data_IF_517288490999
#
_entry.id   IF_517288490999
#
_cell.length_a   1.000
_cell.length_b   1.000
_cell.length_c   1.000
_cell.angle_alpha   90.00
_cell.angle_beta   90.00
_cell.angle_gamma   90.00
#
_symmetry.space_group_name_H-M   'P 1'
#
loop_
_entity.id
_entity.type
_entity.pdbx_description
1 polymer ?
#
# COMPACT_ATOMS: atom_id res chain seq x y z
N UNK A 1 -27.02 -12.29 -2.82
CA UNK A 1 -25.76 -11.27 -2.80
C UNK A 1 -26.06 -10.33 -2.03
N UNK A 2 -25.15 -9.68 -1.14
CA UNK A 2 -24.77 -9.17 -0.19
C UNK A 2 -23.80 -8.55 -0.44
N UNK A 3 -24.07 -6.95 -0.22
CA UNK A 3 -22.69 -6.19 0.26
C UNK A 3 -21.97 -5.76 1.46
N UNK A 4 -20.95 -6.23 2.22
CA UNK A 4 -20.74 -5.56 3.15
C UNK A 4 -19.91 -4.32 3.29
N UNK A 5 -19.78 -3.67 4.37
CA UNK A 5 -18.89 -2.14 3.79
C UNK A 5 -18.25 -1.88 5.16
N UNK A 6 -17.03 -1.57 5.09
CA UNK A 6 -16.25 -1.36 5.98
C UNK A 6 -15.07 -0.20 6.37
N UNK A 7 -14.98 0.75 7.20
CA UNK A 7 -13.56 1.72 7.53
C UNK A 7 -12.06 1.00 7.39
N UNK A 8 -12.16 -0.14 8.13
CA UNK A 8 -10.95 -0.82 8.05
C UNK A 8 -10.94 -2.22 7.70
N UNK A 9 -9.69 -2.42 7.19
CA UNK A 9 -9.72 -3.97 6.56
C UNK A 9 -8.09 -4.49 6.99
N UNK A 10 -7.94 -5.92 7.51
CA UNK A 10 -6.84 -6.20 7.98
C UNK A 10 -6.50 -7.32 6.64
N UNK A 11 -6.00 -7.34 6.02
CA UNK A 11 -5.24 -8.20 5.20
C UNK A 11 -4.01 -8.68 5.00
N UNK A 12 -3.66 -10.03 5.20
CA UNK A 12 -2.35 -10.54 5.12
C UNK A 12 -1.22 -9.73 6.16
N UNK A 13 -1.97 -9.18 7.73
CA UNK A 13 -1.29 -8.76 8.43
C UNK A 13 -1.05 -7.14 8.11
N UNK A 14 -1.72 -6.35 7.22
CA UNK A 14 -1.45 -4.75 6.86
C UNK A 14 -3.07 -4.54 6.63
N UNK A 15 -2.65 -3.55 7.77
CA UNK A 15 -4.21 -2.56 7.79
C UNK A 15 -4.45 -1.04 6.45
N UNK A 16 -5.71 -1.83 6.48
CA UNK A 16 -6.17 -0.84 5.22
C UNK A 16 -7.45 -0.01 6.03
N UNK A 17 -7.38 1.37 5.68
CA UNK A 17 -8.31 2.22 6.32
C UNK A 17 -8.96 2.55 4.63
N UNK A 18 -10.09 3.63 5.15
CA UNK A 18 -11.62 4.62 4.09
C UNK A 18 -9.88 5.63 4.32
N UNK A 19 -10.22 6.30 3.54
CA UNK A 19 -9.72 8.28 3.64
C UNK A 19 -10.28 8.61 4.90
N UNK A 20 -11.53 8.85 5.01
CA UNK A 20 -12.71 9.20 5.72
C UNK A 20 -12.34 8.83 7.44
N UNK A 21 -11.50 7.52 7.77
CA UNK A 21 -11.34 7.23 8.48
C UNK A 21 -9.88 7.18 8.66
N UNK A 22 -9.11 7.22 8.18
CA UNK A 22 -7.38 8.18 7.74
C UNK A 22 -7.69 9.67 8.37
N UNK A 23 -8.56 10.25 7.86
CA UNK A 23 -8.71 12.11 8.18
C UNK A 23 -9.01 12.83 9.69
N UNK A 24 -9.66 11.39 10.28
CA UNK A 24 -9.59 11.51 11.64
C UNK A 24 -8.56 10.99 12.69
N UNK A 25 -7.81 10.23 12.15
CA UNK A 25 -6.14 9.81 12.98
C UNK A 25 -5.23 10.22 12.54
N UNK A 26 -4.22 9.97 13.38
CA UNK A 26 -2.86 10.24 13.03
C UNK A 26 -2.01 9.36 12.57
N UNK A 27 -2.70 8.35 12.22
CA UNK A 27 -2.33 6.94 11.17
C UNK A 27 -3.04 7.09 9.46
N UNK A 28 -1.69 6.94 8.61
CA UNK A 28 -2.18 6.91 7.48
C UNK A 28 -2.25 5.46 6.97
N UNK A 29 -3.45 4.60 6.81
CA UNK A 29 -3.10 3.35 5.89
C UNK A 29 -4.48 3.25 4.88
N UNK A 30 -5.00 4.51 4.18
CA UNK A 30 -5.99 4.43 2.99
C UNK A 30 -4.72 4.69 1.79
N UNK A 31 -3.84 4.67 1.50
CA UNK A 31 -2.50 4.85 0.18
C UNK A 31 -2.50 3.78 -0.31
N UNK A 32 -2.80 3.27 -1.91
CA UNK A 32 -2.50 1.83 -2.03
C UNK A 32 -1.64 2.50 -3.59
N UNK A 33 -1.04 1.35 -3.72
CA UNK A 33 0.07 1.44 -5.14
C UNK A 33 -0.86 0.05 -5.90
N UNK A 34 -1.02 0.14 -7.52
CA UNK A 34 -1.15 -1.06 -8.14
C UNK A 34 -0.15 -0.64 -8.57
N UNK A 35 0.33 -2.40 -9.50
CA UNK A 35 1.64 -2.42 -10.12
C UNK A 35 0.43 -3.60 -11.90
N UNK A 36 -0.53 -2.95 -12.20
CA UNK A 36 -0.52 -3.51 -13.66
C UNK A 36 -0.36 -3.76 -14.70
N UNK A 37 -0.28 -5.05 -15.39
CA UNK A 37 0.56 -5.53 -16.38
C UNK A 37 -0.46 -5.36 -17.40
N UNK A 38 -0.32 -4.24 -18.07
CA UNK A 38 -1.55 -3.87 -19.10
C UNK A 38 -0.97 -3.87 -20.68
N UNK A 39 -1.91 -3.74 -21.37
CA UNK A 39 -1.62 -3.20 -22.75
C UNK A 39 -1.67 -2.05 -23.00
N UNK A 40 -0.41 -1.48 -23.53
CA UNK A 40 -0.56 0.18 -24.04
C UNK A 40 -0.84 0.26 -25.38
N UNK A 41 -1.73 0.78 -25.89
CA UNK A 41 -2.05 1.45 -27.32
C UNK A 41 -1.89 2.95 -27.52
N UNK A 42 -1.15 3.34 -28.20
CA UNK A 42 -0.63 4.83 -29.07
C UNK A 42 -2.50 5.19 -29.02
N UNK A 43 -3.07 4.13 -29.82
CA UNK A 43 -4.03 4.81 -30.14
C UNK A 43 -5.52 3.77 -30.95
N UNK A 44 -6.33 4.44 -31.03
CA UNK A 44 -7.53 3.12 -31.65
C UNK A 44 -7.04 2.37 -32.56
N UNK A 45 -6.21 2.60 -33.56
CA UNK A 45 -5.44 2.35 -35.09
C UNK A 45 -4.31 1.48 -34.66
N UNK A 46 -3.62 1.52 -33.69
CA UNK A 46 -2.38 1.17 -32.97
C UNK A 46 -2.08 -0.49 -33.18
N UNK A 47 -1.28 -0.70 -34.22
CA UNK A 47 -1.06 -1.74 -34.68
C UNK A 47 -0.44 -2.88 -33.97
N UNK A 48 0.58 -2.33 -33.06
CA UNK A 48 1.85 -2.44 -32.28
C UNK A 48 1.64 -2.50 -30.78
N UNK A 49 0.80 -3.13 -30.20
CA UNK A 49 0.13 -2.50 -28.51
C UNK A 49 1.77 -3.48 -27.90
N UNK A 50 2.04 -2.53 -27.18
CA UNK A 50 3.22 -2.93 -26.31
C UNK A 50 2.60 -3.08 -24.42
N UNK A 51 2.93 -4.61 -24.25
CA UNK A 51 2.52 -4.45 -23.03
C UNK A 51 3.51 -4.33 -22.26
N UNK A 52 3.06 -3.25 -21.06
CA UNK A 52 4.19 -3.19 -19.98
C UNK A 52 3.35 -3.01 -18.58
N UNK A 53 4.16 -2.40 -17.49
CA UNK A 53 3.53 -2.33 -16.06
C UNK A 53 3.63 -0.87 -15.93
N UNK A 54 2.48 -0.59 -15.59
CA UNK A 54 1.82 0.92 -15.44
C UNK A 54 1.67 0.76 -13.63
N UNK A 55 2.37 1.58 -13.08
CA UNK A 55 1.96 2.07 -11.75
C UNK A 55 0.66 2.80 -11.33
N UNK A 56 0.01 2.47 -10.53
CA UNK A 56 -1.17 3.60 -10.19
C UNK A 56 -1.27 3.93 -8.71
N UNK A 57 -1.26 4.94 -8.40
CA UNK A 57 -1.13 5.76 -6.94
C UNK A 57 -2.69 5.72 -6.41
N UNK A 58 -3.26 5.84 -5.15
CA UNK A 58 -4.74 6.32 -5.12
C UNK A 58 -4.39 6.08 -3.46
N UNK A 59 -5.99 6.53 -2.90
CA UNK A 59 -6.34 6.31 -2.00
C UNK A 59 -7.68 5.62 -1.84
N UNK A 60 -7.83 4.88 -0.66
CA UNK A 60 -9.34 3.95 -0.89
C UNK A 60 -10.12 4.93 -0.45
N UNK A 61 -11.40 5.08 -1.11
CA UNK A 61 -12.79 5.71 -0.39
C UNK A 61 -13.73 4.63 0.08
N UNK A 62 -13.70 3.62 -0.46
CA UNK A 62 -14.75 2.77 0.47
C UNK A 62 -13.97 0.92 0.11
N UNK A 63 -14.53 0.01 1.37
CA UNK A 63 -14.26 -1.11 1.24
C UNK A 63 -15.63 -1.87 1.19
N UNK A 64 -15.32 -2.88 0.10
CA UNK A 64 -16.27 -3.95 0.24
C UNK A 64 -16.48 -5.20 0.69
N UNK A 65 -17.10 -5.90 0.98
CA UNK A 65 -16.96 -7.19 0.73
C UNK A 65 -17.88 -7.96 -0.04
N UNK A 66 -17.89 -8.52 -0.98
CA UNK A 66 -18.91 -8.87 -2.44
C UNK A 66 -19.12 -10.25 -2.01
N UNK A 67 -20.27 -10.80 -1.66
CA UNK A 67 -20.68 -11.99 -1.21
C UNK A 67 -21.38 -12.89 -2.02
N UNK A 68 -20.34 -13.62 -2.65
CA UNK A 68 -21.09 -14.65 -3.80
C UNK A 68 -21.88 -15.64 -3.46
N UNK A 69 -22.31 -16.32 -1.89
CA UNK A 69 -22.51 -17.19 -1.06
C UNK A 69 -21.50 -18.40 -1.06
N UNK A 70 -20.78 -18.53 -1.89
CA UNK A 70 -19.43 -19.76 -2.45
C UNK A 70 -18.05 -18.80 -1.93
N UNK A 71 -17.84 -17.70 -2.05
CA UNK A 71 -17.12 -17.35 -1.88
C UNK A 71 -17.03 -15.69 -1.59
N UNK A 72 -16.21 -14.83 -1.16
CA UNK A 72 -16.11 -13.60 -0.73
C UNK A 72 -14.86 -12.85 -1.38
N UNK A 73 -15.51 -11.68 -2.40
CA UNK A 73 -14.01 -11.18 -2.27
C UNK A 73 -14.21 -9.58 -2.05
N UNK A 74 -13.38 -8.91 -1.39
CA UNK A 74 -12.52 -7.83 -0.87
C UNK A 74 -12.48 -6.84 -1.90
N UNK A 75 -12.99 -5.70 -2.06
CA UNK A 75 -12.66 -4.86 -3.39
C UNK A 75 -12.66 -3.48 -2.20
N UNK A 76 -11.78 -2.71 -3.24
CA UNK A 76 -11.03 -1.16 -2.81
C UNK A 76 -11.88 -0.49 -3.76
N UNK A 77 -12.70 0.37 -3.67
CA UNK A 77 -13.07 1.50 -4.16
C UNK A 77 -12.15 2.98 -3.83
N UNK A 78 -11.33 2.88 -5.13
CA UNK A 78 -10.05 4.13 -4.86
C UNK A 78 -10.25 4.97 -5.78
N UNK A 79 -9.63 6.72 -5.37
CA UNK A 79 -9.48 7.54 -6.34
C UNK A 79 -8.16 7.64 -6.69
N UNK A 80 -8.06 6.97 -7.69
CA UNK A 80 -6.54 6.75 -8.36
C UNK A 80 -6.39 8.31 -8.78
N UNK A 81 -4.71 8.41 -8.42
CA UNK A 81 -4.04 9.74 -9.67
C UNK A 81 -4.13 9.63 -10.38
N UNK A 82 -4.01 10.62 -11.47
CA UNK A 82 -4.02 11.15 -12.70
C UNK A 82 -2.43 10.46 -13.35
N UNK A 83 -1.96 9.50 -14.01
CA UNK A 83 -0.84 8.96 -14.59
C UNK A 83 -0.24 10.08 -15.58
N UNK A 84 -0.80 10.96 -15.99
CA UNK A 84 0.14 11.85 -16.69
C UNK A 84 0.25 13.55 -16.23
N UNK A 85 -0.81 13.84 -15.63
CA UNK A 85 -0.26 15.37 -14.93
C UNK A 85 -0.37 15.09 -13.49
N UNK A 86 -0.91 14.07 -12.61
CA UNK A 86 -0.78 14.12 -11.20
C UNK A 86 0.88 13.36 -10.47
N UNK A 87 1.11 12.70 -11.91
CA UNK A 87 2.85 12.09 -11.17
C UNK A 87 4.10 12.39 -12.09
N UNK A 88 5.00 12.42 -11.49
CA UNK A 88 6.61 13.15 -11.44
C UNK A 88 7.56 12.57 -10.60
N UNK A 89 8.74 11.62 -11.64
CA UNK A 89 9.25 10.86 -10.94
C UNK A 89 10.74 12.40 -10.32
N UNK A 90 11.45 13.00 -9.01
CA UNK A 90 12.07 14.08 -9.47
C UNK A 90 13.46 13.49 -9.62
N UNK A 91 14.78 14.15 -9.43
CA UNK A 91 15.95 14.14 -10.49
C UNK A 91 16.74 12.78 -8.89
N UNK A 92 16.27 12.98 -7.37
CA UNK A 92 16.81 11.81 -6.89
C UNK A 92 16.36 10.65 -6.72
N UNK A 93 14.96 10.00 -7.72
CA UNK A 93 14.17 9.26 -7.99
C UNK A 93 13.14 8.86 -7.36
N UNK A 94 12.80 9.99 -5.95
CA UNK A 94 11.64 10.27 -5.22
C UNK A 94 10.20 9.92 -6.17
N UNK A 95 9.46 9.04 -6.52
CA UNK A 95 8.02 9.38 -6.17
C UNK A 95 7.01 10.61 -6.34
N UNK A 96 6.91 11.74 -6.72
CA UNK A 96 5.82 12.29 -6.58
C UNK A 96 4.58 12.71 -7.22
N UNK A 97 3.57 12.66 -5.89
CA UNK A 97 2.06 12.79 -6.80
C UNK A 97 1.55 13.83 -6.47
N UNK A 98 0.36 14.86 -7.01
CA UNK A 98 -0.31 15.68 -6.48
C UNK A 98 -1.71 14.85 -6.45
N UNK A 99 -2.13 14.84 -4.78
CA UNK A 99 -3.54 14.13 -4.58
C UNK A 99 -4.70 14.88 -4.87
N UNK A 100 -4.35 15.91 -5.37
CA UNK A 100 -5.77 16.81 -5.97
C UNK A 100 -6.12 16.45 -7.65
N UNK A 101 -4.94 15.51 -8.30
CA UNK A 101 -5.27 15.42 -9.51
C UNK A 101 -5.80 14.12 -9.92
N UNK A 102 -7.20 13.59 -9.82
CA UNK A 102 -7.88 12.35 -9.96
C UNK A 102 -7.86 12.18 -10.87
N UNK A 103 -7.82 10.62 -11.54
CA UNK A 103 -8.11 10.01 -13.03
C UNK A 103 -8.36 8.80 -12.77
N UNK A 104 -8.90 8.20 -13.91
CA UNK A 104 -9.33 7.02 -13.82
C UNK A 104 -10.54 7.16 -13.17
N UNK A 105 -11.74 7.53 -13.28
CA UNK A 105 -12.99 7.78 -12.56
C UNK A 105 -13.56 6.62 -13.45
N UNK A 106 -13.74 5.84 -14.33
CA UNK A 106 -14.33 5.38 -15.31
C UNK A 106 -13.59 3.25 -14.37
N UNK A 107 -12.64 3.57 -13.97
CA UNK A 107 -12.10 2.08 -13.65
C UNK A 107 -11.64 2.32 -11.54
N UNK A 108 -12.01 2.17 -10.91
CA UNK A 108 -12.10 2.63 -9.29
C UNK A 108 -11.69 1.72 -8.72
N UNK A 109 -12.24 0.48 -8.93
CA UNK A 109 -12.05 -0.91 -7.97
C UNK A 109 -11.00 -1.67 -8.26
N UNK A 110 -10.71 -2.34 -7.27
CA UNK A 110 -9.36 -2.86 -6.94
C UNK A 110 -9.46 -4.21 -6.21
N UNK A 111 -9.13 -5.44 -6.55
CA UNK A 111 -8.89 -6.58 -5.35
C UNK A 111 -8.07 -5.91 -4.33
N UNK A 112 -8.31 -6.16 -3.26
CA UNK A 112 -7.67 -6.60 -2.19
C UNK A 112 -6.48 -6.68 -2.11
N UNK A 113 -6.04 -7.98 -2.68
CA UNK A 113 -4.70 -8.90 -2.02
C UNK A 113 -4.12 -8.32 -3.84
N UNK A 114 -4.41 -7.20 -4.31
CA UNK A 114 -3.37 -6.90 -5.64
C UNK A 114 -2.85 -5.90 -5.47
N UNK A 115 -3.23 -4.94 -4.37
CA UNK A 115 -2.87 -3.15 -3.64
C UNK A 115 -1.67 -3.73 -2.77
N UNK A 116 -0.52 -2.60 -3.11
CA UNK A 116 0.86 -2.48 -1.54
C UNK A 116 0.12 -1.26 -1.10
N UNK A 117 0.26 -1.02 0.17
CA UNK A 117 -0.41 -0.37 1.14
C UNK A 117 1.18 0.87 0.81
N UNK A 118 1.15 2.48 0.64
CA UNK A 118 1.73 2.96 0.48
C UNK A 118 1.50 4.59 1.35
N UNK A 119 1.90 5.79 1.73
CA UNK A 119 1.93 6.70 2.27
C UNK A 119 2.70 7.88 1.66
N UNK A 120 1.37 8.78 1.95
CA UNK A 120 2.14 9.96 1.57
C UNK A 120 2.28 11.35 2.27
N UNK A 121 3.74 11.38 1.84
CA UNK A 121 4.02 12.81 2.77
C UNK A 121 4.64 14.08 1.98
N UNK A 122 3.88 15.29 2.06
CA UNK A 122 3.91 16.26 2.05
C UNK A 122 5.42 16.75 1.37
N UNK A 123 5.82 17.18 0.22
CA UNK A 123 7.05 17.62 -0.18
C UNK A 123 6.95 19.33 0.15
N UNK A 124 8.03 19.66 1.65
CA UNK A 124 8.37 20.76 1.57
C UNK A 124 8.88 21.68 0.51
N UNK A 125 8.94 21.35 -0.66
CA UNK A 125 9.54 21.97 -1.49
C UNK A 125 9.07 22.69 -2.80
N UNK A 126 8.28 21.29 -2.69
CA UNK A 126 6.68 21.25 -4.04
C UNK A 126 5.63 21.77 -3.39
N UNK A 127 4.68 22.71 -3.04
CA UNK A 127 3.53 22.99 -2.25
C UNK A 127 2.44 21.95 -3.17
N UNK A 128 1.51 21.36 -2.84
CA UNK A 128 0.51 20.46 -3.41
C UNK A 128 0.89 19.21 -4.24
N UNK A 129 2.37 18.92 -4.04
CA UNK A 129 3.09 17.19 -4.08
C UNK A 129 3.22 16.55 -2.88
N UNK A 130 2.99 15.67 -3.11
CA UNK A 130 3.42 14.69 -1.60
C UNK A 130 4.40 13.55 -2.48
N UNK A 131 5.21 12.95 -1.56
CA UNK A 131 6.35 11.80 -1.78
C UNK A 131 6.06 10.75 -1.49
N UNK A 132 5.81 9.30 -2.20
CA UNK A 132 5.31 8.15 -1.75
C UNK A 132 6.33 7.44 -1.71
N UNK A 133 5.92 7.14 -0.14
CA UNK A 133 6.22 6.33 0.69
C UNK A 133 5.78 4.42 0.44
N UNK A 134 7.03 3.93 -0.09
CA UNK A 134 6.27 2.00 0.23
C UNK A 134 7.10 1.45 1.34
N UNK A 135 5.96 0.71 2.11
CA UNK A 135 6.59 -0.37 3.17
C UNK A 135 7.52 -1.34 2.51
N UNK A 136 8.97 -1.20 2.83
CA UNK A 136 9.03 -2.75 2.42
C UNK A 136 8.15 -3.93 3.36
N UNK A 137 8.69 -4.62 2.47
CA UNK A 137 7.73 -6.18 2.78
C UNK A 137 8.47 -6.61 4.65
N UNK A 138 7.51 -6.28 5.57
CA UNK A 138 8.07 -6.91 7.03
C UNK A 138 8.15 -8.25 6.51
N UNK A 139 9.24 -9.23 6.56
CA UNK A 139 9.40 -10.11 7.09
C UNK A 139 8.95 -10.62 8.10
N UNK A 140 8.18 -11.08 9.20
CA UNK A 140 8.14 -11.69 10.20
C UNK A 140 8.66 -13.13 10.20
N UNK A 141 9.75 -13.50 9.94
CA UNK A 141 10.77 -14.67 10.30
C UNK A 141 10.77 -14.48 11.71
N UNK A 142 9.68 -15.08 12.18
CA UNK A 142 9.43 -15.94 13.57
C UNK A 142 10.23 -17.04 13.64
N UNK A 143 11.60 -16.89 13.58
CA UNK A 143 12.25 -18.21 14.44
C UNK A 143 11.74 -18.98 15.50
N UNK A 144 10.93 -19.76 15.46
CA UNK A 144 10.45 -20.40 16.03
C UNK A 144 11.66 -21.17 16.54
N UNK A 145 12.41 -21.06 17.64
CA UNK A 145 13.43 -21.97 18.22
C UNK A 145 14.00 -20.73 19.17
N UNK A 146 14.17 -20.97 20.21
CA UNK A 146 15.14 -20.49 21.46
C UNK A 146 15.63 -19.28 21.26
N UNK A 147 15.29 -18.61 22.06
CA UNK A 147 16.16 -17.80 22.80
C UNK A 147 17.29 -16.58 21.83
N UNK A 148 17.08 -16.03 20.91
CA UNK A 148 17.83 -14.46 20.42
C UNK A 148 16.43 -13.61 19.82
N UNK A 149 16.71 -12.71 20.83
CA UNK A 149 15.91 -11.78 19.83
C UNK A 149 16.69 -11.48 18.46
N UNK A 150 15.96 -12.04 17.14
CA UNK A 150 16.45 -12.12 15.77
C UNK A 150 15.67 -10.56 15.39
N UNK A 151 16.75 -9.81 15.42
CA UNK A 151 16.89 -8.39 14.99
C UNK A 151 15.72 -8.10 14.02
N UNK A 152 14.75 -7.51 13.74
CA UNK A 152 13.78 -7.18 12.89
C UNK A 152 14.54 -6.57 11.58
N UNK A 153 15.02 -7.37 10.85
CA UNK A 153 16.29 -6.74 9.78
C UNK A 153 15.45 -6.29 9.01
N UNK A 154 14.67 -4.72 8.67
CA UNK A 154 13.99 -4.12 7.84
C UNK A 154 14.87 -4.08 6.59
N UNK A 155 14.83 -4.90 5.87
CA UNK A 155 15.78 -4.78 4.86
C UNK A 155 14.82 -4.08 3.84
N UNK A 156 14.76 -2.60 4.04
CA UNK A 156 14.75 -1.57 3.08
C UNK A 156 15.50 -1.67 2.01
N UNK A 157 14.86 -2.03 0.63
CA UNK A 157 15.36 -1.69 -0.60
C UNK A 157 15.52 0.06 -0.42
N UNK A 158 16.79 0.80 -0.55
CA UNK A 158 16.63 2.06 -0.66
C UNK A 158 15.76 2.96 -1.45
N UNK A 159 14.82 3.55 -0.56
CA UNK A 159 13.40 4.67 -1.22
C UNK A 159 14.21 5.64 -2.36
N UNK A 160 15.27 5.88 -2.25
CA UNK A 160 15.75 6.56 -3.60
C UNK A 160 16.94 4.93 -4.22
N UNK A 161 17.14 5.39 -5.28
CA UNK A 161 18.55 4.36 -6.83
C UNK A 161 19.67 5.15 -5.79
N UNK A 162 20.21 5.69 -5.17
CA UNK A 162 21.60 6.49 -5.17
C UNK A 162 22.17 6.82 -3.70
N UNK A 163 20.92 6.35 -2.46
CA UNK A 163 21.17 6.00 -1.10
C UNK A 163 21.97 4.75 -0.82
N UNK A 164 23.50 4.66 0.27
CA UNK A 164 23.59 3.23 0.67
C UNK A 164 23.15 3.25 1.99
N UNK A 165 22.80 1.48 2.25
CA UNK A 165 22.08 1.28 3.99
C UNK A 165 23.23 1.94 4.78
N UNK A 166 22.88 2.20 5.58
CA UNK A 166 23.41 2.44 7.32
C UNK A 166 23.70 1.50 8.17
N UNK A 167 24.29 0.45 8.18
CA UNK A 167 24.39 -0.14 9.10
C UNK A 167 24.27 0.39 10.46
N UNK A 168 22.98 -0.39 11.24
CA UNK A 168 22.69 0.42 12.83
C UNK A 168 23.13 -0.69 13.66
N UNK A 169 24.37 0.29 14.97
CA UNK A 169 24.73 -0.42 15.95
C UNK A 169 23.95 -1.05 16.94
N UNK A 170 24.39 -1.88 17.77
CA UNK A 170 23.21 -2.70 18.68
C UNK A 170 23.82 -3.08 19.58
N UNK A 171 23.42 -2.68 21.06
CA UNK A 171 23.34 -2.76 22.48
C UNK A 171 22.26 -2.12 23.41
N UNK A 172 21.12 -2.99 24.13
CA UNK A 172 21.19 -3.37 25.32
C UNK A 172 19.43 -3.53 25.95
N UNK A 173 18.96 -4.56 26.24
CA UNK A 173 18.51 -5.22 26.85
C UNK A 173 17.48 -4.75 28.17
N UNK A 174 16.38 -5.33 28.64
CA UNK A 174 15.65 -4.48 29.42
C UNK A 174 13.90 -4.87 29.38
N UNK A 175 13.61 -6.39 29.15
CA UNK A 175 12.35 -6.84 29.83
C UNK A 175 10.94 -6.89 29.84
N UNK A 176 9.92 -8.09 30.40
CA UNK A 176 8.99 -7.96 30.43
C UNK A 176 7.45 -7.89 30.20
N UNK A 177 6.72 -8.90 29.54
CA UNK A 177 5.36 -9.58 29.95
C UNK A 177 4.07 -9.77 28.98
N UNK A 178 4.30 -11.39 28.82
CA UNK A 178 3.47 -11.78 28.41
C UNK A 178 2.07 -12.11 27.75
N UNK A 179 2.28 -12.61 26.58
CA UNK A 179 0.67 -13.53 26.02
C UNK A 179 -0.31 -13.24 25.53
N UNK A 180 -1.22 -13.32 24.61
CA UNK A 180 -1.39 -14.14 23.58
C UNK A 180 -1.60 -14.70 22.30
N UNK A 181 -1.16 -15.23 21.34
CA UNK A 181 -1.93 -15.16 20.46
C UNK A 181 -1.93 -16.70 19.68
N UNK A 182 -3.19 -17.46 19.09
CA UNK A 182 -3.41 -18.98 18.85
C UNK A 182 -3.15 -18.41 16.82
N UNK A 183 -2.50 -19.46 16.51
CA UNK A 183 -2.05 -19.99 15.01
C UNK A 183 -3.33 -20.32 14.36
N UNK A 184 -3.83 -19.96 13.38
CA UNK A 184 -4.49 -19.85 12.39
C UNK A 184 -5.27 -18.86 11.28
N UNK A 185 -5.12 -19.41 10.01
CA UNK A 185 -5.66 -18.54 9.15
C UNK A 185 -7.26 -18.00 9.16
N UNK A 186 -7.29 -16.67 9.91
CA UNK A 186 -8.20 -16.15 9.72
C UNK A 186 -8.32 -14.35 9.53
N UNK A 187 -8.61 -13.68 8.50
CA UNK A 187 -8.78 -12.16 8.66
C UNK A 187 -9.66 -11.79 9.67
N UNK A 188 -8.88 -10.73 10.19
CA UNK A 188 -9.88 -10.22 11.39
C UNK A 188 -10.08 -8.64 11.02
N UNK A 189 -11.40 -8.25 11.64
CA UNK A 189 -11.99 -7.32 11.09
C UNK A 189 -11.97 -6.62 12.57
N UNK A 190 -11.80 -5.00 12.68
CA UNK A 190 -12.18 -4.17 13.50
C UNK A 190 -12.86 -3.14 13.14
N UNK A 191 -14.16 -3.18 14.40
CA UNK A 191 -14.70 -1.85 14.12
C UNK A 191 -14.69 -0.62 14.20
#
# INVERSE_FOLDING_TARGET
MAVSSYRSYLIKGIKFNTKAQDDVHVVQNSGVYLLAHTMQVASAKDKNPIVSNMGFYGFIQDIWDLDYQKFTITVFRCDWIDSTSGLVVDELGFTLVDLSKIGHSNDQFVMASQVKQVFFVDDPMHYGWSVVLSMPYREYNDVIGDDVLGDVRIECEPFTRGMPNVDTFDELVGEYGSKHIRDGCEDIWIE
#
